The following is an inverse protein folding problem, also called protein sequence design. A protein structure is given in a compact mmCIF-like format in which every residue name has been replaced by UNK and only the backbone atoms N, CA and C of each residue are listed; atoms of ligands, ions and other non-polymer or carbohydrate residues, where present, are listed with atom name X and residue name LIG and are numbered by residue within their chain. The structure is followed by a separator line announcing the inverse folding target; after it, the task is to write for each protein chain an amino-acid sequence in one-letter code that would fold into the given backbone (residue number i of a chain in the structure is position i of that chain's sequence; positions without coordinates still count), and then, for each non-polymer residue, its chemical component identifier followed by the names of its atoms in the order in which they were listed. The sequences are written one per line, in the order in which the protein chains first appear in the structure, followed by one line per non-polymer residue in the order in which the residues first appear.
data_IF_647631808915
#
_entry.id   IF_647631808915
#
_cell.length_a   1.000
_cell.length_b   1.000
_cell.length_c   1.000
_cell.angle_alpha   90.00
_cell.angle_beta   90.00
_cell.angle_gamma   90.00
#
_symmetry.space_group_name_H-M   'P 1'
#
loop_
_entity.id
_entity.type
_entity.pdbx_description
1 polymer ?
#
# COMPACT_ATOMS: atom_id res chain seq x y z
N UNK A 1 -16.17 -24.26 -2.55
CA UNK A 1 -15.87 -22.79 -2.81
C UNK A 1 -14.08 -22.58 -2.43
N UNK A 2 -13.49 -21.90 -3.62
CA UNK A 2 -12.16 -21.91 -3.13
C UNK A 2 -11.67 -20.55 -2.82
N UNK A 3 -11.40 -20.51 -1.43
CA UNK A 3 -11.18 -19.40 -0.52
C UNK A 3 -10.19 -18.36 -1.27
N UNK A 4 -10.26 -17.22 -1.15
CA UNK A 4 -9.49 -15.97 -2.06
C UNK A 4 -8.00 -16.04 -1.14
N UNK A 5 -7.92 -16.58 -0.12
CA UNK A 5 -6.55 -16.46 0.52
C UNK A 5 -5.71 -17.36 -0.24
N UNK A 6 -6.15 -18.56 -0.78
CA UNK A 6 -5.20 -19.87 -1.32
C UNK A 6 -4.87 -18.83 -2.15
N UNK A 7 -4.93 -18.34 -3.10
CA UNK A 7 -4.70 -17.67 -4.16
C UNK A 7 -3.26 -16.54 -4.19
N UNK A 8 -3.91 -15.78 -2.87
CA UNK A 8 -2.38 -15.28 -2.51
C UNK A 8 -1.45 -15.62 -2.18
N UNK A 9 -0.45 -15.16 -2.61
CA UNK A 9 0.94 -15.57 -2.63
C UNK A 9 1.71 -15.44 -1.17
N UNK A 10 1.47 -14.11 -0.37
CA UNK A 10 1.32 -13.71 0.90
C UNK A 10 0.04 -13.04 1.83
N UNK A 11 0.38 -13.19 2.75
CA UNK A 11 -0.38 -12.80 3.56
C UNK A 11 -0.74 -11.21 3.73
N UNK A 12 -2.08 -10.92 3.70
CA UNK A 12 -2.70 -9.13 3.70
C UNK A 12 -2.70 -9.11 5.24
N UNK A 13 -2.18 -7.75 5.48
CA UNK A 13 -2.89 -7.32 7.05
C UNK A 13 -3.54 -6.21 7.02
N UNK A 14 -5.19 -6.49 7.38
CA UNK A 14 -6.19 -5.18 7.21
C UNK A 14 -5.70 -4.37 8.58
N UNK A 15 -5.00 -3.63 8.18
CA UNK A 15 -4.96 -2.34 9.26
C UNK A 15 -5.17 -0.82 8.46
N UNK A 16 -5.35 -0.02 9.40
CA UNK A 16 -5.46 0.78 9.05
C UNK A 16 -4.33 1.65 9.34
N UNK A 17 -3.65 2.97 8.42
CA UNK A 17 -2.39 3.32 8.67
C UNK A 17 -2.38 4.38 7.42
N UNK A 18 -1.65 5.62 7.96
CA UNK A 18 -1.79 6.89 7.24
C UNK A 18 -0.78 6.38 6.52
N UNK A 19 -0.75 7.51 4.51
CA UNK A 19 -0.14 7.27 3.66
C UNK A 19 0.20 8.38 3.53
N UNK A 20 1.16 9.00 2.97
CA UNK A 20 1.55 9.71 1.81
C UNK A 20 1.84 9.60 0.81
N UNK A 21 1.22 9.98 -0.66
CA UNK A 21 1.64 9.76 -2.16
C UNK A 21 2.35 11.03 -2.81
N UNK A 22 2.88 10.86 -3.83
CA UNK A 22 3.29 11.78 -5.11
C UNK A 22 3.34 11.11 -5.87
N UNK A 23 3.11 11.49 -7.31
CA UNK A 23 3.40 10.73 -8.51
C UNK A 23 4.50 11.04 -8.70
N UNK A 24 5.30 10.35 -9.56
CA UNK A 24 6.74 10.16 -10.08
C UNK A 24 6.68 11.20 -11.58
N UNK A 25 6.02 10.70 -12.33
CA UNK A 25 6.00 11.25 -13.64
C UNK A 25 5.77 12.72 -13.54
N UNK A 26 6.80 13.49 -14.24
CA UNK A 26 7.01 14.64 -14.97
C UNK A 26 7.10 15.62 -13.59
N UNK A 27 8.65 15.64 -13.43
CA UNK A 27 9.00 16.59 -12.35
C UNK A 27 9.05 17.89 -12.36
N UNK A 28 8.17 18.75 -12.24
CA UNK A 28 7.96 20.14 -12.95
C UNK A 28 9.24 21.07 -12.06
N UNK A 29 10.32 21.20 -13.03
CA UNK A 29 11.96 21.47 -12.67
C UNK A 29 11.30 22.47 -11.29
N UNK A 30 10.41 23.49 -11.45
CA UNK A 30 10.24 24.56 -9.88
C UNK A 30 9.60 24.69 -9.26
N UNK A 31 8.95 23.54 -9.24
CA UNK A 31 7.51 23.26 -8.34
C UNK A 31 7.87 21.85 -7.45
N UNK A 32 7.39 22.32 -6.13
CA UNK A 32 7.66 21.06 -5.08
C UNK A 32 6.46 19.92 -5.81
N UNK A 33 7.01 18.54 -5.77
CA UNK A 33 5.86 17.97 -6.15
C UNK A 33 4.84 17.42 -5.24
N UNK A 34 3.26 17.91 -5.50
CA UNK A 34 2.02 17.94 -4.90
C UNK A 34 2.41 16.57 -3.92
N UNK A 35 2.21 16.85 -2.65
CA UNK A 35 2.24 15.14 -2.02
C UNK A 35 0.76 14.86 -1.24
N UNK A 36 0.13 13.90 -1.59
CA UNK A 36 -1.46 13.80 -1.27
C UNK A 36 -1.53 12.15 -0.12
N UNK A 37 -2.64 13.11 0.78
CA UNK A 37 -2.99 11.86 2.03
C UNK A 37 -3.73 10.53 1.30
N UNK A 38 -3.52 9.49 1.75
CA UNK A 38 -4.88 8.46 2.32
C UNK A 38 -4.39 7.71 3.41
N UNK A 39 -5.34 6.77 3.41
CA UNK A 39 -5.54 5.80 4.34
C UNK A 39 -5.36 4.18 3.63
N UNK A 40 -4.64 3.64 4.21
CA UNK A 40 -4.14 2.28 3.92
C UNK A 40 -4.98 1.36 4.44
N UNK A 41 -5.72 0.78 3.75
CA UNK A 41 -6.81 -0.61 3.99
C UNK A 41 -5.79 -1.74 4.50
N UNK A 42 -5.03 -1.81 3.74
CA UNK A 42 -4.48 -3.31 3.70
C UNK A 42 -3.34 -3.33 3.25
N UNK A 43 -2.21 -3.63 3.42
CA UNK A 43 -0.99 -4.03 3.20
C UNK A 43 -0.38 -5.22 3.14
N UNK A 44 0.35 -5.98 2.17
CA UNK A 44 1.07 -7.16 2.04
C UNK A 44 2.28 -7.06 1.73
N UNK A 45 2.99 -8.09 1.57
CA UNK A 45 4.56 -7.89 0.60
C UNK A 45 4.38 -7.29 -0.66
N UNK A 46 3.38 -7.63 -1.33
CA UNK A 46 3.49 -6.91 -2.90
C UNK A 46 2.93 -5.80 -3.60
N UNK A 47 2.12 -5.74 -2.00
CA UNK A 47 1.59 -4.14 -2.19
C UNK A 47 0.58 -3.61 -1.20
N UNK A 48 0.01 -2.71 -1.72
CA UNK A 48 -0.81 -2.07 -0.87
C UNK A 48 -2.36 -1.73 -1.53
N UNK A 49 -3.54 -1.58 -0.42
CA UNK A 49 -4.90 -1.22 -1.09
C UNK A 49 -4.78 0.62 0.10
N UNK A 50 -4.67 1.78 -1.07
CA UNK A 50 -5.28 2.64 -0.13
C UNK A 50 -6.29 3.43 -0.46
N UNK A 51 -7.12 4.51 0.35
CA UNK A 51 -8.33 5.36 0.10
C UNK A 51 -7.74 6.93 -0.23
N UNK A 52 -8.42 7.31 -1.11
CA UNK A 52 -7.80 8.91 -0.87
C UNK A 52 -8.91 9.72 -2.08
N UNK A 53 -8.96 10.72 -1.44
CA UNK A 53 -9.68 11.75 -2.65
C UNK A 53 -9.33 11.74 -4.05
N UNK A 54 -7.96 10.72 -4.62
CA UNK A 54 -7.78 11.38 -5.73
C UNK A 54 -7.74 9.95 -6.81
N UNK A 55 -8.25 10.67 -7.46
CA UNK A 55 -8.23 9.19 -8.90
C UNK A 55 -6.95 9.07 -9.69
N UNK A 56 -6.33 7.84 -9.64
CA UNK A 56 -5.57 7.60 -10.10
C UNK A 56 -5.41 6.66 -11.42
N UNK A 57 -4.54 6.95 -12.48
CA UNK A 57 -4.35 6.39 -13.39
C UNK A 57 -3.91 5.35 -13.56
N UNK A 58 -4.22 3.97 -14.36
CA UNK A 58 -3.60 2.95 -13.97
C UNK A 58 -2.06 2.75 -14.52
N UNK A 59 -0.78 2.31 -13.80
CA UNK A 59 0.37 2.18 -14.22
C UNK A 59 1.28 3.41 -14.02
N UNK A 60 0.53 4.91 -13.55
CA UNK A 60 0.89 5.83 -12.67
C UNK A 60 1.56 5.19 -11.05
N UNK A 61 3.05 5.63 -11.74
CA UNK A 61 3.59 5.80 -10.39
C UNK A 61 4.36 6.38 -10.09
N UNK A 62 4.14 5.60 -8.06
CA UNK A 62 4.36 6.76 -7.06
C UNK A 62 5.30 6.37 -6.06
N UNK A 63 5.66 7.52 -5.40
CA UNK A 63 6.31 7.75 -4.54
C UNK A 63 5.73 7.28 -3.08
N UNK A 64 5.50 6.51 -2.33
CA UNK A 64 4.68 6.36 -0.86
C UNK A 64 6.20 6.35 0.36
N UNK A 65 4.96 7.15 1.78
CA UNK A 65 5.56 7.02 2.76
C UNK A 65 4.59 5.80 3.41
N UNK A 66 4.59 5.11 4.26
CA UNK A 66 3.92 4.11 5.10
C UNK A 66 3.96 4.62 6.13
N UNK A 67 2.63 5.15 6.89
CA UNK A 67 3.11 5.25 8.69
C UNK A 67 2.05 4.20 9.33
N UNK A 68 3.12 3.21 9.93
CA UNK A 68 2.84 1.92 10.32
C UNK A 68 2.09 2.17 11.83
N UNK A 69 1.52 1.93 12.34
CA UNK A 69 1.33 2.30 13.67
C UNK A 69 2.17 1.49 14.78
N UNK A 70 2.77 1.95 15.27
CA UNK A 70 3.93 1.57 16.62
C UNK A 70 5.33 1.77 15.93
N UNK A 71 5.27 2.70 14.89
CA UNK A 71 6.69 2.73 13.82
C UNK A 71 7.13 4.48 14.08
N UNK A 72 7.86 4.72 14.66
CA UNK A 72 8.35 5.82 14.87
C UNK A 72 8.57 6.68 13.09
N UNK A 73 9.42 5.97 12.59
CA UNK A 73 9.66 6.07 10.80
C UNK A 73 8.32 5.92 10.04
N UNK A 74 8.31 6.56 8.65
CA UNK A 74 7.54 5.83 7.49
C UNK A 74 8.04 4.64 6.88
N UNK A 75 7.83 3.84 6.37
CA UNK A 75 8.54 2.72 5.58
C UNK A 75 8.58 3.82 4.19
N UNK A 76 9.66 3.71 3.29
CA UNK A 76 9.63 4.76 2.01
C UNK A 76 9.52 3.39 0.91
N UNK A 77 8.67 3.56 -0.01
CA UNK A 77 7.74 2.57 -1.23
C UNK A 77 8.11 3.38 -2.13
N UNK A 78 8.19 3.23 -3.53
CA UNK A 78 7.68 3.01 -4.47
C UNK A 78 7.06 1.95 -5.44
N UNK A 79 5.85 2.39 -6.01
CA UNK A 79 5.38 1.13 -6.87
C UNK A 79 4.37 2.01 -7.99
N UNK A 80 3.52 0.43 -8.46
CA UNK A 80 2.56 1.39 -9.65
C UNK A 80 1.35 1.58 -9.53
N UNK A 81 0.21 2.19 -9.48
CA UNK A 81 -1.17 2.02 -9.76
C UNK A 81 -1.58 0.39 -10.66
N UNK A 82 -1.79 -0.50 -10.09
CA UNK A 82 -2.50 -1.32 -10.74
C UNK A 82 -3.73 -0.95 -10.80
N UNK A 83 -4.90 -0.46 -10.52
CA UNK A 83 -6.39 -0.32 -10.57
C UNK A 83 -6.60 0.95 -9.45
N UNK A 84 -7.72 1.47 -10.16
CA UNK A 84 -8.41 2.76 -9.32
C UNK A 84 -9.75 2.74 -9.61
N UNK A 85 -10.55 2.49 -8.56
CA UNK A 85 -12.12 2.89 -8.37
C UNK A 85 -12.83 3.71 -7.55
N UNK A 86 -13.88 4.13 -7.96
CA UNK A 86 -14.82 4.95 -6.69
C UNK A 86 -15.24 4.47 -5.87
N UNK A 87 -14.74 4.90 -4.87
CA UNK A 87 -15.23 4.35 -3.37
C UNK A 87 -15.51 5.25 -2.29
N UNK A 88 -16.11 4.73 -1.18
CA UNK A 88 -16.55 5.46 0.02
C UNK A 88 -16.11 4.73 1.28
N UNK A 89 -15.68 5.66 2.29
CA UNK A 89 -14.97 5.49 3.33
C UNK A 89 -15.79 6.74 4.64
N UNK A 90 -16.21 5.87 5.43
CA UNK A 90 -16.49 6.84 6.57
C UNK A 90 -17.82 7.62 5.47
N UNK A 91 -18.00 7.68 4.80
CA UNK A 91 -19.41 8.57 4.68
C UNK A 91 -18.96 9.50 3.03
N UNK A 92 -17.52 9.58 2.90
CA UNK A 92 -16.69 10.21 2.17
C UNK A 92 -16.51 9.56 0.63
N UNK A 93 -16.90 10.46 -0.18
CA UNK A 93 -16.17 9.91 -1.15
C UNK A 93 -15.09 9.95 -1.90
N UNK A 94 -14.50 9.38 -2.51
CA UNK A 94 -13.16 8.84 -2.89
C UNK A 94 -12.43 7.87 -4.12
N UNK A 95 -11.50 7.35 -3.68
CA UNK A 95 -11.25 6.38 -4.55
C UNK A 95 -10.24 5.40 -3.82
N UNK A 96 -10.53 3.98 -4.00
CA UNK A 96 -9.57 2.69 -3.52
C UNK A 96 -8.43 2.75 -4.68
N UNK A 97 -7.48 2.35 -4.15
CA UNK A 97 -6.32 2.26 -5.05
C UNK A 97 -5.44 1.45 -4.80
N UNK A 98 -5.33 -0.11 -5.36
CA UNK A 98 -4.34 -0.73 -5.53
C UNK A 98 -2.84 -0.61 -6.14
N UNK A 99 -2.10 -0.64 -5.65
CA UNK A 99 -0.61 -0.36 -5.84
C UNK A 99 0.47 -1.38 -5.87
N UNK A 100 1.28 -1.82 -6.66
CA UNK A 100 2.10 -3.06 -6.65
C UNK A 100 3.77 -2.32 -6.29
N UNK A 101 4.03 -2.86 -5.29
CA UNK A 101 5.62 -2.43 -4.63
C UNK A 101 6.29 -3.22 -6.35
N UNK A 102 7.64 -2.20 -6.37
CA UNK A 102 8.54 -2.42 -6.91
C UNK A 102 9.29 -3.07 -6.17
N UNK A 103 10.27 -3.86 -7.34
CA UNK A 103 11.25 -4.95 -6.58
C UNK A 103 12.37 -4.13 -6.29
N UNK A 104 12.77 -2.85 -6.55
CA UNK A 104 14.18 -2.53 -6.56
C UNK A 104 13.94 -1.59 -4.79
N UNK A 105 12.89 -1.86 -3.98
CA UNK A 105 12.42 -0.96 -2.96
C UNK A 105 13.01 -2.85 -1.88
N UNK A 106 13.46 -3.60 -2.03
CA UNK A 106 13.15 -4.99 -1.45
C UNK A 106 13.42 -4.46 -0.04
N UNK A 107 14.72 -3.99 0.71
CA UNK A 107 14.92 -3.51 2.31
C UNK A 107 13.34 -3.28 2.82
N UNK A 108 12.50 -2.00 2.27
CA UNK A 108 11.66 -1.58 3.10
C UNK A 108 10.29 -2.66 2.70
N UNK A 109 10.18 -3.67 1.10
CA UNK A 109 9.56 -4.76 1.81
C UNK A 109 9.51 -5.56 2.56
N UNK A 110 10.74 -5.71 2.86
CA UNK A 110 11.27 -6.74 4.06
C UNK A 110 10.68 -6.48 5.58
N UNK A 111 11.19 -4.45 5.90
CA UNK A 111 10.43 -4.48 6.91
C UNK A 111 8.89 -4.08 6.99
N UNK A 112 8.17 -4.28 5.53
CA UNK A 112 6.81 -4.61 5.71
C UNK A 112 6.15 -5.94 6.42
N UNK A 113 7.42 -6.44 5.23
CA UNK A 113 7.12 -8.35 5.62
C UNK A 113 7.00 -8.58 7.48
N UNK A 114 8.31 -8.21 7.64
CA UNK A 114 8.47 -8.23 9.57
C UNK A 114 7.47 -7.90 9.77
N UNK A 115 6.81 -6.83 9.26
CA UNK A 115 5.62 -5.73 10.64
C UNK A 115 4.50 -6.65 10.34
N UNK A 116 4.15 -7.15 9.24
CA UNK A 116 2.51 -7.80 8.87
C UNK A 116 2.93 -9.63 9.75
N UNK A 117 4.05 -10.23 9.50
CA UNK A 117 4.72 -11.35 10.58
C UNK A 117 4.03 -10.81 11.59
N UNK A 118 5.17 -10.27 11.96
CA UNK A 118 4.37 -9.51 13.63
C UNK A 118 2.81 -9.16 14.26
N UNK A 119 2.24 -8.91 13.24
CA UNK A 119 1.03 -8.23 13.36
C UNK A 119 0.02 -9.89 13.21
N UNK A 120 0.12 -11.16 12.49
CA UNK A 120 -0.30 -12.17 12.27
C UNK A 120 -0.50 -12.96 13.27
N UNK A 121 -1.65 -13.90 13.19
CA UNK A 121 -1.73 -15.04 14.03
C UNK A 121 -0.39 -15.96 13.38
N UNK A 122 -0.67 -17.17 14.35
CA UNK A 122 0.49 -17.80 14.10
C UNK A 122 -0.38 -18.69 13.06
N UNK A 123 -1.59 -18.98 12.97
CA UNK A 123 -2.11 -19.79 11.65
C UNK A 123 -1.89 -19.00 10.18
N UNK A 124 -2.04 -17.72 10.48
CA UNK A 124 -2.16 -16.70 9.41
C UNK A 124 -0.50 -17.02 8.49
N UNK A 125 0.70 -16.69 10.00
CA UNK A 125 2.01 -17.18 9.21
C UNK A 125 2.41 -18.45 8.96
N UNK A 126 1.63 -19.57 9.18
CA UNK A 126 1.91 -20.94 8.68
C UNK A 126 1.69 -20.85 7.02
N UNK A 127 0.57 -20.22 6.63
CA UNK A 127 0.28 -19.49 5.23
C UNK A 127 1.30 -18.72 4.37
N UNK A 128 2.47 -17.85 4.71
CA UNK A 128 3.29 -17.70 4.46
C UNK A 128 4.77 -18.42 4.36
N UNK A 129 4.27 -19.64 4.82
CA UNK A 129 5.66 -20.62 4.23
C UNK A 129 5.06 -21.88 2.96
N UNK A 130 3.25 -21.57 2.87
CA UNK A 130 3.26 -22.80 1.91
C UNK A 130 3.19 -22.00 0.16
#
# INVERSE_FOLDING_TARGET
MADRSERRKYARLEIMSNVTFRLMETPQENEPADRFRGIGKNIGAEGLLFFSDKELEQETRLEMEIFLPGKEAPVYITGSVRWCRASVMDGKKGFDTGVKFDTINRNHVLMLIKYVCGNLSVDEISRLDG
#
